data_IF_914261437165
#
_entry.id   IF_914261437165
#
_cell.length_a   1.000
_cell.length_b   1.000
_cell.length_c   1.000
_cell.angle_alpha   90.00
_cell.angle_beta   90.00
_cell.angle_gamma   90.00
#
_symmetry.space_group_name_H-M   'P 1'
#
loop_
_entity.id
_entity.type
_entity.pdbx_description
1 polymer ?
#
# COMPACT_ATOMS: atom_id res chain seq x y z
N UNK A 1 -16.01 -10.83 1.46
CA UNK A 1 -15.41 -9.91 0.75
C UNK A 1 -14.86 -8.78 1.53
N UNK A 2 -13.77 -8.74 1.81
CA UNK A 2 -12.65 -7.88 3.23
C UNK A 2 -12.24 -7.02 2.01
N UNK A 3 -12.03 -5.41 2.60
CA UNK A 3 -10.93 -4.51 2.36
C UNK A 3 -9.93 -4.85 3.06
N UNK A 4 -8.73 -4.77 2.26
CA UNK A 4 -6.88 -4.40 3.15
C UNK A 4 -6.33 -2.86 2.83
N UNK A 5 -6.47 -2.37 4.02
CA UNK A 5 -6.02 -0.88 3.27
C UNK A 5 -4.76 -0.76 4.82
N UNK A 6 -3.75 -0.16 3.46
CA UNK A 6 -2.47 -0.30 4.17
C UNK A 6 -2.07 1.38 3.97
N UNK A 7 -1.97 2.12 5.16
CA UNK A 7 -1.47 3.65 4.85
C UNK A 7 -0.18 3.98 5.41
N UNK A 8 0.18 4.86 4.99
CA UNK A 8 1.53 5.32 5.47
C UNK A 8 1.53 7.24 4.95
N UNK A 9 2.24 7.69 6.27
CA UNK A 9 2.55 9.11 6.20
C UNK A 9 3.51 9.65 4.97
N UNK A 10 3.59 10.55 4.54
CA UNK A 10 4.90 11.17 3.86
C UNK A 10 4.71 12.52 4.27
N UNK A 11 6.34 12.43 4.30
CA UNK A 11 6.96 13.94 5.04
C UNK A 11 6.61 14.92 4.02
N UNK A 12 6.63 15.66 5.00
CA UNK A 12 6.22 17.07 4.27
C UNK A 12 7.23 17.68 3.16
N UNK A 13 7.08 17.69 2.15
CA UNK A 13 7.54 18.09 0.57
C UNK A 13 7.51 16.64 0.11
N UNK A 14 7.72 15.34 0.51
CA UNK A 14 7.97 14.62 -0.15
C UNK A 14 7.05 13.17 -0.89
N UNK A 15 5.30 14.42 -0.87
CA UNK A 15 4.38 13.69 -1.11
C UNK A 15 4.00 12.81 -2.89
N UNK A 16 4.47 13.79 -3.14
CA UNK A 16 4.28 13.06 -4.96
C UNK A 16 5.23 12.10 -4.77
N UNK A 17 6.53 12.22 -4.42
CA UNK A 17 7.71 11.53 -4.47
C UNK A 17 6.87 9.35 -3.68
N UNK A 18 5.95 9.89 -2.64
CA UNK A 18 5.80 9.13 -2.38
C UNK A 18 4.41 8.14 -2.99
N UNK A 19 3.68 9.04 -3.12
CA UNK A 19 2.79 8.52 -4.36
C UNK A 19 3.09 7.92 -5.88
N UNK A 20 4.18 8.58 -6.52
CA UNK A 20 5.00 7.64 -7.32
C UNK A 20 5.20 6.37 -6.87
N UNK A 21 5.79 6.25 -6.01
CA UNK A 21 6.53 4.74 -5.44
C UNK A 21 5.47 3.68 -4.99
N UNK A 22 3.98 4.50 -4.59
CA UNK A 22 3.11 3.54 -4.38
C UNK A 22 2.67 2.85 -6.07
N UNK A 23 2.51 4.32 -6.74
CA UNK A 23 2.16 3.74 -8.41
C UNK A 23 2.71 2.98 -8.77
N UNK A 24 4.40 2.75 -8.45
CA UNK A 24 5.48 1.96 -9.25
C UNK A 24 4.63 0.13 -8.45
N UNK A 25 4.75 0.34 -7.16
CA UNK A 25 4.51 -0.90 -6.03
C UNK A 25 2.88 -1.62 -7.52
N UNK A 26 2.04 -1.10 -7.43
CA UNK A 26 0.77 -1.16 -7.83
C UNK A 26 1.16 -1.99 -9.31
N UNK A 27 2.07 -1.23 -9.85
CA UNK A 27 1.87 -1.64 -11.73
C UNK A 27 2.98 -2.70 -11.47
N UNK A 28 4.13 -2.88 -10.89
CA UNK A 28 5.53 -3.38 -11.14
C UNK A 28 5.38 -4.35 -10.01
N UNK A 29 4.91 -4.49 -8.81
CA UNK A 29 5.07 -5.58 -7.90
C UNK A 29 3.53 -6.43 -7.65
N UNK A 30 2.64 -5.36 -7.62
CA UNK A 30 1.34 -5.94 -7.45
C UNK A 30 1.21 -7.44 -8.01
N UNK A 31 1.19 -7.11 -9.37
CA UNK A 31 1.04 -8.26 -10.58
C UNK A 31 1.54 -9.64 -9.74
N UNK A 32 2.78 -9.56 -9.32
CA UNK A 32 3.98 -10.59 -8.54
C UNK A 32 3.17 -11.62 -7.86
N UNK A 33 2.09 -11.38 -6.97
CA UNK A 33 1.76 -11.26 -5.75
C UNK A 33 0.35 -11.35 -5.81
N UNK A 34 -0.43 -11.43 -6.84
CA UNK A 34 -1.67 -12.47 -7.55
C UNK A 34 -2.72 -11.14 -7.07
N UNK A 35 -1.93 -9.23 -6.90
CA UNK A 35 -3.09 -8.29 -6.53
C UNK A 35 -2.84 -7.70 -8.08
N UNK A 36 -4.72 -7.70 -8.66
CA UNK A 36 -4.71 -7.02 -9.68
C UNK A 36 -4.88 -5.45 -9.41
N UNK A 37 -4.39 -4.65 -10.37
CA UNK A 37 -4.77 -3.31 -10.15
C UNK A 37 -6.41 -2.87 -10.22
N UNK A 38 -7.48 -3.34 -10.80
CA UNK A 38 -8.87 -3.13 -11.01
C UNK A 38 -9.27 -3.68 -9.75
N UNK A 39 -8.49 -4.69 -8.75
CA UNK A 39 -8.97 -4.44 -7.42
C UNK A 39 -8.61 -3.54 -6.57
N UNK A 40 -7.83 -2.30 -6.45
CA UNK A 40 -6.65 -1.58 -5.92
C UNK A 40 -7.05 -0.24 -5.97
N UNK A 41 -7.14 0.80 -5.14
CA UNK A 41 -7.17 1.40 -4.79
C UNK A 41 -6.17 2.71 -4.17
N UNK A 42 -5.97 3.96 -5.14
CA UNK A 42 -4.32 4.53 -4.55
C UNK A 42 -5.69 5.93 -3.84
N UNK A 43 -5.41 5.75 -2.33
CA UNK A 43 -6.04 7.21 -1.85
C UNK A 43 -5.38 8.22 -1.27
N UNK A 44 -5.57 9.81 -1.33
CA UNK A 44 -4.90 10.52 -0.36
C UNK A 44 -5.53 11.00 0.58
N UNK A 45 -5.62 11.49 1.74
CA UNK A 45 -6.18 12.94 2.13
C UNK A 45 -6.65 13.92 1.88
N UNK A 46 -7.94 14.37 2.22
CA UNK A 46 -7.77 16.04 1.73
C UNK A 46 -9.20 16.79 3.20
N UNK A 47 -10.30 16.72 2.99
CA UNK A 47 -11.23 17.00 3.99
C UNK A 47 -11.40 16.01 4.64
N UNK A 48 -11.09 15.95 6.26
CA UNK A 48 -11.52 15.15 7.56
C UNK A 48 -10.18 14.18 7.50
N UNK A 49 -9.53 13.77 6.46
CA UNK A 49 -8.49 13.21 6.58
C UNK A 49 -7.04 13.64 6.50
N UNK A 50 -5.98 13.40 7.01
CA UNK A 50 -4.46 13.69 6.99
C UNK A 50 -4.35 13.80 5.30
N UNK A 51 -3.48 15.27 4.96
CA UNK A 51 -3.70 15.19 3.52
C UNK A 51 -2.35 14.18 3.42
N UNK A 52 -1.46 14.20 4.57
CA UNK A 52 0.26 13.83 4.35
C UNK A 52 0.01 11.98 3.96
N UNK A 53 -1.42 11.54 4.37
CA UNK A 53 -1.37 10.13 4.40
C UNK A 53 -2.22 9.48 3.47
N UNK A 54 -1.30 8.78 2.51
CA UNK A 54 -1.11 7.48 1.20
C UNK A 54 -1.95 6.17 1.60
N UNK A 55 -3.21 6.28 0.92
CA UNK A 55 -3.63 4.79 1.06
C UNK A 55 -3.75 3.64 -0.16
N UNK A 56 -3.56 2.64 0.09
CA UNK A 56 -3.82 1.63 -0.89
C UNK A 56 -5.09 1.00 -0.41
N UNK A 57 -5.98 0.65 -0.97
CA UNK A 57 -7.31 -0.64 -0.67
C UNK A 57 -7.54 -1.63 -1.33
N UNK A 58 -7.12 -2.62 -1.11
CA UNK A 58 -7.05 -3.73 -1.83
C UNK A 58 -8.33 -4.79 -1.95
N UNK A 59 -9.32 -5.39 -2.48
CA UNK A 59 -10.45 -6.04 -2.48
C UNK A 59 -9.92 -7.60 -2.33
N UNK A 60 -9.80 -8.55 -1.29
CA UNK A 60 -9.61 -9.64 -1.31
C UNK A 60 -10.69 -10.20 -0.82
N UNK A 61 -10.85 -11.78 -0.74
CA UNK A 61 -11.81 -12.64 -0.40
C UNK A 61 -11.62 -12.88 0.96
N UNK A 62 -10.77 -13.05 1.53
CA UNK A 62 -10.48 -13.63 3.06
C UNK A 62 -9.31 -13.11 3.48
N UNK A 63 -9.30 -13.54 5.04
CA UNK A 63 -7.50 -12.78 5.48
C UNK A 63 -6.37 -14.05 4.74
N UNK A 64 -6.77 -15.41 4.29
CA UNK A 64 -5.82 -16.49 3.88
C UNK A 64 -4.87 -15.58 2.38
N UNK A 65 -6.10 -14.92 1.43
CA UNK A 65 -5.79 -14.38 0.30
C UNK A 65 -4.72 -13.54 1.08
N UNK A 66 -4.89 -12.32 2.06
CA UNK A 66 -3.80 -11.57 2.67
C UNK A 66 -2.42 -12.50 3.54
N UNK A 67 -2.71 -13.14 3.51
CA UNK A 67 -1.61 -13.67 4.44
C UNK A 67 -0.99 -14.44 3.16
N UNK A 68 -1.29 -14.73 2.19
CA UNK A 68 -0.28 -15.39 1.15
C UNK A 68 0.34 -14.28 0.16
N UNK A 69 -0.26 -13.04 0.75
CA UNK A 69 0.24 -12.00 -0.72
C UNK A 69 1.26 -12.01 0.19
N UNK A 70 1.46 -11.58 1.67
CA UNK A 70 2.53 -11.27 2.35
C UNK A 70 3.63 -12.44 2.61
N UNK A 71 3.58 -13.54 2.40
CA UNK A 71 4.46 -14.16 2.06
C UNK A 71 5.20 -14.07 0.58
N UNK A 72 4.32 -14.13 -0.37
CA UNK A 72 5.22 -13.82 -1.16
C UNK A 72 5.65 -12.16 -1.63
N UNK A 73 5.29 -11.45 -0.79
CA UNK A 73 6.12 -10.19 -0.97
C UNK A 73 7.44 -10.02 -0.39
N UNK A 74 7.51 -11.43 0.69
CA UNK A 74 8.98 -11.48 1.59
C UNK A 74 9.55 -12.48 0.54
N UNK A 75 9.56 -12.79 -0.41
CA UNK A 75 10.64 -13.27 -1.85
C UNK A 75 11.04 -12.77 -2.73
N UNK A 76 10.19 -10.85 -2.45
CA UNK A 76 10.44 -10.26 -4.40
C UNK A 76 11.40 -9.40 -3.80
N UNK A 77 12.72 -9.98 -4.68
CA UNK A 77 13.67 -8.25 -3.97
C UNK A 77 12.80 -6.92 -4.53
N UNK A 78 12.28 -6.98 -6.00
CA UNK A 78 11.95 -5.53 -6.34
C UNK A 78 11.29 -4.64 -4.88
N UNK A 79 10.18 -5.66 -4.14
CA UNK A 79 9.55 -4.99 -3.22
C UNK A 79 10.90 -4.53 -1.83
N UNK A 80 11.61 -5.54 -1.67
CA UNK A 80 12.40 -4.94 -0.70
C UNK A 80 13.80 -3.64 -0.78
N UNK A 81 13.85 -3.26 -2.42
CA UNK A 81 14.14 -2.93 -3.20
C UNK A 81 13.13 -0.99 -3.12
N UNK A 82 12.00 -1.65 -3.57
CA UNK A 82 11.15 -0.46 -3.77
C UNK A 82 11.20 -0.07 -1.50
N UNK A 83 11.12 -0.98 -0.98
CA UNK A 83 10.81 0.02 1.29
C UNK A 83 11.81 0.22 1.12
N UNK A 84 12.91 0.25 0.57
CA UNK A 84 14.29 1.10 0.77
C UNK A 84 14.06 2.09 0.01
N UNK A 85 13.54 2.17 -1.11
CA UNK A 85 13.41 3.83 -2.07
C UNK A 85 12.80 4.73 -1.16
N UNK A 86 11.60 3.78 -0.38
CA UNK A 86 10.40 4.72 0.17
C UNK A 86 10.87 5.16 1.48
N UNK A 87 11.33 4.31 2.10
CA UNK A 87 12.05 4.83 3.94
C UNK A 87 12.28 6.39 3.86
N UNK A 88 13.16 6.94 3.01
CA UNK A 88 13.50 8.33 2.53
C UNK A 88 12.64 9.25 3.00
N UNK A 89 11.05 8.97 2.33
CA UNK A 89 9.97 10.19 2.00
C UNK A 89 8.86 9.89 3.11
N UNK A 90 8.81 8.75 3.73
CA UNK A 90 8.07 8.64 4.44
C UNK A 90 8.04 9.10 6.03
N UNK A 91 7.00 8.97 6.78
CA UNK A 91 7.11 9.29 8.21
C UNK A 91 7.30 7.83 9.33
N UNK A 92 8.32 8.02 10.17
CA UNK A 92 8.55 6.33 10.71
C UNK A 92 7.92 6.04 11.39
N UNK A 93 7.45 5.04 11.04
CA UNK A 93 6.06 4.83 12.75
C UNK A 93 4.78 4.84 11.77
N UNK A 94 4.25 5.47 10.68
CA UNK A 94 3.12 5.83 10.86
C UNK A 94 2.03 4.32 9.71
N UNK A 95 2.93 3.44 9.39
CA UNK A 95 2.24 2.64 8.54
C UNK A 95 1.49 1.87 9.55
N UNK A 96 0.53 1.88 8.91
CA UNK A 96 -0.49 0.32 9.80
C UNK A 96 -1.54 -0.21 8.34
N UNK A 97 -1.97 -1.33 9.05
CA UNK A 97 -2.58 -2.04 8.17
C UNK A 97 -4.38 -2.21 8.85
N UNK A 98 -5.40 -1.88 8.15
CA UNK A 98 -6.39 -2.03 8.82
C UNK A 98 -7.43 -2.72 7.72
N UNK A 99 -8.17 -3.68 8.37
CA UNK A 99 -8.74 -4.71 7.45
C UNK A 99 -10.64 -4.36 7.76
N UNK A 100 -11.25 -4.30 6.82
CA UNK A 100 -12.65 -4.00 6.72
C UNK A 100 -13.30 -5.09 5.85
N UNK A 101 -14.36 -5.91 7.04
CA UNK A 101 -15.48 -6.73 6.37
C UNK A 101 -16.55 -5.68 5.22
N UNK A 102 -17.10 -6.42 4.24
CA UNK A 102 -17.61 -5.74 3.17
C UNK A 102 -18.75 -6.12 3.54
N UNK A 103 -20.05 -5.63 4.51
CA UNK A 103 -21.26 -5.62 4.73
C UNK A 103 -22.24 -5.75 3.33
#
# INVERSE_FOLDING_TARGET
>A
MMIARWSIDAKFGYKQDVIDLMQRWIRDIAPQVGLSADKMRLLTGSIGALEATIQTEHLINDLTELNQVWEKLATIEAHKQWSKDLEPHVVSGTNRWEIYRVL
#
